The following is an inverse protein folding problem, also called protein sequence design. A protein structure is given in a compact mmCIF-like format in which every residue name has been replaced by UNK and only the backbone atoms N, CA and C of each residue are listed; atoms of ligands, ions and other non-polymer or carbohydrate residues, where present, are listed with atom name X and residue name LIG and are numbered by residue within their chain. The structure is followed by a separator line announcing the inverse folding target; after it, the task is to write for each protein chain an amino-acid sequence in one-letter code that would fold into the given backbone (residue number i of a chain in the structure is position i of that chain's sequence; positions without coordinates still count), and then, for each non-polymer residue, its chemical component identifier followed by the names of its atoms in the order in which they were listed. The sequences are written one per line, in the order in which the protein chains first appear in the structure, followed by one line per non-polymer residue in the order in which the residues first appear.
data_IF_036445619199
#
_entry.id   IF_036445619199
#
_cell.length_a   1.000
_cell.length_b   1.000
_cell.length_c   1.000
_cell.angle_alpha   90.00
_cell.angle_beta   90.00
_cell.angle_gamma   90.00
#
_symmetry.space_group_name_H-M   'P 1'
#
loop_
_entity.id
_entity.type
_entity.pdbx_description
1 polymer ?
#
# COMPACT_ATOMS: atom_id res chain seq x y z
N UNK A 1 21.79 4.72 -1.15
CA UNK A 1 21.88 3.87 -2.06
C UNK A 1 20.26 3.49 -2.23
N UNK A 2 20.22 2.76 -3.45
CA UNK A 2 19.27 1.81 -4.20
C UNK A 2 19.35 0.22 -3.26
N UNK A 3 18.22 -0.30 -3.45
CA UNK A 3 18.06 -1.53 -2.90
C UNK A 3 18.33 -2.63 -3.94
N UNK A 4 18.21 -2.43 -5.29
CA UNK A 4 18.80 -3.05 -6.84
C UNK A 4 18.36 -4.26 -7.06
N UNK A 5 18.89 -5.33 -6.43
CA UNK A 5 18.57 -6.93 -6.62
C UNK A 5 18.83 -7.56 -5.33
N UNK A 6 18.76 -7.05 -4.30
CA UNK A 6 18.12 -7.52 -3.13
C UNK A 6 16.93 -8.14 -2.72
N UNK A 7 17.06 -9.38 -1.90
CA UNK A 7 15.81 -10.10 -1.61
C UNK A 7 14.75 -9.28 -0.62
N UNK A 8 13.73 -9.00 -1.10
CA UNK A 8 12.54 -8.50 -0.44
C UNK A 8 11.29 -9.57 -0.48
N UNK A 9 10.34 -9.40 0.46
CA UNK A 9 9.83 -10.41 0.62
C UNK A 9 8.46 -9.39 1.03
N UNK A 10 7.34 -9.86 0.15
CA UNK A 10 6.13 -8.81 -0.67
C UNK A 10 4.86 -9.49 0.77
N UNK A 11 4.46 -8.81 1.49
CA UNK A 11 3.35 -9.28 2.24
C UNK A 11 1.87 -8.76 1.93
N UNK A 12 0.98 -9.92 1.98
CA UNK A 12 -0.23 -8.90 1.38
C UNK A 12 -1.40 -9.69 2.33
N UNK A 13 -2.56 -8.86 2.59
CA UNK A 13 -3.37 -8.70 3.53
C UNK A 13 -4.24 -10.03 3.49
N UNK A 14 -4.60 -11.29 4.95
CA UNK A 14 -4.86 -12.32 4.89
C UNK A 14 -6.17 -12.27 3.82
N UNK A 15 -7.10 -11.28 4.24
CA UNK A 15 -8.13 -11.12 3.20
C UNK A 15 -8.01 -11.40 1.72
N UNK A 16 -6.76 -11.25 1.26
CA UNK A 16 -6.67 -10.86 -0.02
C UNK A 16 -5.73 -12.51 -0.36
N UNK A 17 -5.72 -13.56 0.43
CA UNK A 17 -4.92 -14.71 0.14
C UNK A 17 -5.30 -15.32 -1.07
N UNK A 18 -6.82 -15.53 -1.72
CA UNK A 18 -7.39 -15.90 -2.63
C UNK A 18 -6.30 -15.38 -3.91
N UNK A 19 -6.07 -14.20 -4.18
CA UNK A 19 -5.11 -13.73 -4.94
C UNK A 19 -3.82 -14.05 -5.32
N UNK A 20 -3.19 -14.67 -3.84
CA UNK A 20 -1.66 -15.23 -3.88
C UNK A 20 -0.89 -15.59 -4.86
N UNK A 21 -1.88 -16.77 -5.68
CA UNK A 21 -1.63 -17.58 -7.02
C UNK A 21 -1.38 -16.81 -8.29
N UNK A 22 -2.31 -15.76 -8.62
CA UNK A 22 -2.54 -14.73 -9.43
C UNK A 22 -1.32 -14.02 -9.24
N UNK A 23 -1.24 -13.22 -8.67
CA UNK A 23 0.34 -12.62 -7.95
C UNK A 23 1.81 -13.16 -8.27
N UNK A 24 1.46 -14.83 -7.89
CA UNK A 24 3.01 -15.14 -8.01
C UNK A 24 3.33 -15.61 -8.87
N UNK A 25 2.53 -15.63 -10.20
CA UNK A 25 2.77 -16.42 -11.54
C UNK A 25 2.77 -15.30 -12.27
N UNK A 26 2.55 -13.95 -12.24
CA UNK A 26 3.16 -12.44 -12.66
C UNK A 26 4.47 -12.41 -12.33
N UNK A 27 5.49 -11.92 -10.94
CA UNK A 27 5.74 -11.88 -10.20
C UNK A 27 7.16 -12.63 -9.57
N UNK A 28 8.85 -12.32 -10.15
CA UNK A 28 9.57 -12.98 -9.55
C UNK A 28 9.73 -12.64 -8.11
N UNK A 29 9.02 -11.95 -7.28
CA UNK A 29 8.99 -11.70 -5.79
C UNK A 29 8.23 -12.36 -5.13
N UNK A 30 9.56 -13.06 -3.81
CA UNK A 30 8.27 -14.04 -2.34
C UNK A 30 7.47 -13.02 -2.05
N UNK A 31 6.26 -13.66 -2.58
CA UNK A 31 5.18 -12.90 -2.23
C UNK A 31 4.63 -14.16 -0.72
N UNK A 32 4.02 -13.24 0.22
CA UNK A 32 3.16 -14.45 1.31
C UNK A 32 2.51 -13.58 1.99
N UNK A 33 1.58 -14.22 2.75
CA UNK A 33 0.30 -13.91 3.36
C UNK A 33 0.89 -13.36 5.02
N UNK A 34 0.33 -11.89 5.49
CA UNK A 34 0.57 -11.78 6.28
C UNK A 34 0.28 -12.27 7.51
N UNK A 35 0.71 -12.83 8.76
CA UNK A 35 -0.23 -13.18 9.87
C UNK A 35 -1.22 -11.99 10.60
N UNK A 36 -1.13 -10.90 10.41
CA UNK A 36 -1.70 -9.69 10.93
C UNK A 36 -2.53 -9.28 9.21
N UNK A 37 -3.71 -8.73 9.46
CA UNK A 37 -4.74 -7.97 8.90
C UNK A 37 -3.56 -6.37 8.96
N UNK A 38 -3.60 -5.05 7.51
CA UNK A 38 -3.57 -4.04 7.88
C UNK A 38 -4.85 -3.42 6.68
N UNK A 39 -5.91 -4.06 6.44
CA UNK A 39 -6.94 -3.99 5.73
C UNK A 39 -6.92 -4.02 4.25
N UNK A 40 -5.83 -4.51 3.61
CA UNK A 40 -5.23 -4.99 2.23
C UNK A 40 -4.35 -3.92 2.05
N UNK A 41 -3.89 -3.91 0.66
CA UNK A 41 -2.72 -3.44 0.03
C UNK A 41 -1.30 -4.14 0.13
N UNK A 42 -0.11 -3.51 0.49
CA UNK A 42 0.92 -4.35 0.87
C UNK A 42 1.85 -4.14 1.75
N UNK A 43 2.83 -4.83 2.27
CA UNK A 43 3.76 -4.43 2.94
C UNK A 43 5.13 -5.33 2.28
N UNK A 44 6.46 -4.24 1.75
CA UNK A 44 7.50 -4.89 1.59
C UNK A 44 8.40 -4.65 2.39
N UNK A 45 9.79 -6.04 2.83
CA UNK A 45 10.74 -5.84 3.71
C UNK A 45 11.38 -6.18 2.92
N UNK A 46 12.76 -5.44 3.19
CA UNK A 46 14.11 -5.61 2.86
C UNK A 46 14.70 -5.82 4.14
N UNK A 47 15.00 -7.26 4.48
CA UNK A 47 15.82 -7.84 5.44
C UNK A 47 17.50 -7.21 6.04
N UNK A 48 18.30 -7.07 5.07
CA UNK A 48 19.31 -6.97 4.86
C UNK A 48 20.11 -4.93 5.10
N UNK A 49 18.31 -4.57 4.67
CA UNK A 49 18.49 -3.01 4.77
C UNK A 49 17.81 -2.25 6.36
N UNK A 50 17.30 -3.20 6.96
CA UNK A 50 16.05 -3.09 8.03
C UNK A 50 14.80 -2.02 7.34
N UNK A 51 14.81 -1.91 6.21
CA UNK A 51 13.39 -1.62 5.96
C UNK A 51 12.33 -2.68 5.70
N UNK A 52 11.14 -1.31 6.00
CA UNK A 52 9.89 -1.59 5.58
C UNK A 52 8.98 -0.62 4.45
N UNK A 53 8.93 -0.99 3.66
CA UNK A 53 7.84 -0.38 2.89
C UNK A 53 6.38 -0.49 3.09
N UNK A 54 5.67 0.57 3.55
CA UNK A 54 4.44 0.38 3.96
C UNK A 54 3.27 0.85 3.10
N UNK A 55 2.72 0.17 2.06
CA UNK A 55 1.44 0.76 1.15
C UNK A 55 0.17 -0.37 1.94
N UNK A 56 -0.12 0.09 2.86
CA UNK A 56 -1.22 -0.88 3.20
C UNK A 56 -2.26 0.01 3.64
N UNK A 57 -3.53 -0.35 2.92
CA UNK A 57 -4.57 0.23 3.01
C UNK A 57 -4.79 1.23 4.80
N UNK A 58 -4.73 0.39 5.46
CA UNK A 58 -4.76 1.40 6.91
C UNK A 58 -3.89 2.61 6.65
N UNK A 59 -2.65 2.25 6.57
CA UNK A 59 -1.53 3.60 6.87
C UNK A 59 -2.16 4.49 5.67
N UNK A 60 -2.18 3.94 4.01
CA UNK A 60 -2.73 4.99 3.01
C UNK A 60 -4.00 5.75 3.40
N UNK A 61 -4.91 4.93 4.33
CA UNK A 61 -6.51 5.94 4.98
C UNK A 61 -6.38 6.88 6.34
N UNK A 62 -4.45 6.27 6.82
CA UNK A 62 -4.45 7.74 7.85
C UNK A 62 -3.75 8.65 7.50
N UNK A 63 -3.05 7.97 6.64
CA UNK A 63 -2.37 9.36 5.84
C UNK A 63 -3.18 10.02 5.04
N UNK A 64 -4.45 9.49 4.30
CA UNK A 64 -5.32 10.78 3.77
C UNK A 64 -5.60 11.11 4.76
N UNK A 65 -6.15 10.58 6.29
CA UNK A 65 -6.97 11.58 6.96
C UNK A 65 -6.52 12.65 7.82
N UNK A 66 -4.98 11.94 7.36
CA UNK A 66 -4.16 13.44 8.74
C UNK A 66 -3.93 14.60 7.16
N UNK A 67 -4.00 14.04 5.66
CA UNK A 67 -3.47 15.32 4.90
C UNK A 67 -4.72 16.18 4.76
N UNK A 68 -5.87 15.29 4.84
CA UNK A 68 -7.39 16.10 4.53
C UNK A 68 -7.65 17.05 4.71
N UNK A 69 -7.64 18.39 3.68
CA UNK A 69 -8.05 19.73 3.80
C UNK A 69 -9.15 19.78 3.22
N UNK A 70 -10.31 20.65 4.06
CA UNK A 70 -11.27 21.88 2.97
C UNK A 70 -10.52 22.24 1.68
N UNK A 71 -10.76 21.96 0.72
CA UNK A 71 -10.51 23.56 -0.16
C UNK A 71 -11.84 24.24 -0.26
N UNK A 72 -11.28 25.49 0.18
CA UNK A 72 -12.61 26.52 -0.07
C UNK A 72 -13.95 26.45 -1.44
N UNK A 73 -12.85 26.19 -2.70
CA UNK A 73 -13.34 25.93 -3.81
C UNK A 73 -14.01 24.68 -3.90
N UNK A 74 -14.00 23.96 -3.30
CA UNK A 74 -14.82 22.60 -3.48
C UNK A 74 -16.15 22.61 -2.71
N UNK A 75 -16.26 23.34 -1.44
CA UNK A 75 -17.09 23.80 -0.94
C UNK A 75 -18.06 25.24 -1.42
N UNK A 76 -17.84 25.87 -2.13
CA UNK A 76 -18.37 26.61 -3.21
C UNK A 76 -19.01 25.96 -4.53
N UNK A 77 -19.67 25.55 -3.90
CA UNK A 77 -20.79 24.40 -5.01
C UNK A 77 -21.04 24.95 -6.33
N UNK A 78 -20.77 24.35 -7.32
CA UNK A 78 -20.19 25.30 -8.62
C UNK A 78 -21.73 26.07 -8.93
N UNK A 79 -21.20 27.37 -9.15
CA UNK A 79 -21.54 28.36 -10.05
C UNK A 79 -20.69 29.23 -10.68
N UNK A 80 -20.03 28.34 -11.68
CA UNK A 80 -19.09 29.66 -12.83
C UNK A 80 -20.35 29.80 -14.01
N UNK A 81 -21.04 31.07 -13.61
CA UNK A 81 -21.45 31.38 -14.55
C UNK A 81 -20.96 32.21 -15.36
N UNK A 82 -20.36 32.03 -16.61
CA UNK A 82 -19.71 32.63 -17.82
C UNK A 82 -18.37 33.27 -17.73
#
# INVERSE_FOLDING_TARGET
EFAGNEFFTIYIDPADETRLNRLALHNSADIRVSEYSFGGGTRAVIPSRHILIDNSFQTKLEEARRDFRFNLKDLEGGITNE
#
